data_IF_370584560810
#
_entry.id   IF_370584560810
#
_cell.length_a   1.000
_cell.length_b   1.000
_cell.length_c   1.000
_cell.angle_alpha   90.00
_cell.angle_beta   90.00
_cell.angle_gamma   90.00
#
_symmetry.space_group_name_H-M   'P 1'
#
loop_
_entity.id
_entity.type
_entity.pdbx_description
1 polymer ?
#
# COMPACT_ATOMS: atom_id res chain seq x y z
N UNK A 1 -14.54 20.35 -19.54
CA UNK A 1 -15.98 20.24 -19.64
C UNK A 1 -16.18 18.71 -19.15
N UNK A 2 -17.26 18.87 -18.49
CA UNK A 2 -17.63 17.70 -17.78
C UNK A 2 -17.61 16.17 -19.01
N UNK A 3 -17.91 16.39 -20.48
CA UNK A 3 -17.34 15.71 -21.43
C UNK A 3 -15.81 15.12 -21.80
N UNK A 4 -15.35 16.07 -21.33
CA UNK A 4 -13.52 16.20 -21.66
C UNK A 4 -13.42 14.90 -20.38
N UNK A 5 -14.12 15.11 -19.32
CA UNK A 5 -13.78 14.54 -18.20
C UNK A 5 -14.06 13.23 -18.16
N UNK A 6 -15.56 12.41 -18.26
CA UNK A 6 -16.13 11.52 -18.45
C UNK A 6 -15.20 10.75 -19.78
N UNK A 7 -14.45 11.45 -20.90
CA UNK A 7 -14.00 10.89 -21.70
C UNK A 7 -12.50 9.91 -21.14
N UNK A 8 -11.72 11.49 -20.02
CA UNK A 8 -10.41 11.11 -19.47
C UNK A 8 -10.53 9.68 -18.83
N UNK A 9 -11.88 9.62 -18.08
CA UNK A 9 -12.17 8.60 -17.03
C UNK A 9 -12.56 7.69 -17.97
N UNK A 10 -12.96 7.49 -19.18
CA UNK A 10 -13.43 6.38 -19.93
C UNK A 10 -12.02 5.83 -20.48
N UNK A 11 -11.19 6.72 -21.01
CA UNK A 11 -9.57 6.29 -21.26
C UNK A 11 -8.74 5.38 -20.15
N UNK A 12 -9.08 6.39 -18.44
CA UNK A 12 -8.66 5.36 -17.66
C UNK A 12 -8.51 3.86 -17.21
N UNK A 13 -10.04 4.02 -17.51
CA UNK A 13 -11.28 2.55 -17.20
C UNK A 13 -10.15 1.49 -18.30
N UNK A 14 -10.14 2.07 -19.97
CA UNK A 14 -9.60 1.21 -20.72
C UNK A 14 -7.89 1.02 -20.80
N UNK A 15 -7.41 2.14 -20.16
CA UNK A 15 -5.50 1.48 -19.70
C UNK A 15 -5.60 0.62 -18.77
N UNK A 16 -6.29 0.93 -17.45
CA UNK A 16 -6.56 -0.03 -16.29
C UNK A 16 -6.78 -1.31 -16.93
N UNK A 17 -7.52 -1.69 -17.29
CA UNK A 17 -8.36 -3.22 -17.93
C UNK A 17 -7.29 -3.15 -18.93
N UNK A 18 -6.90 -2.75 -20.32
CA UNK A 18 -5.31 -2.97 -21.07
C UNK A 18 -4.27 -3.36 -20.00
N UNK A 19 -4.02 -2.83 -19.00
CA UNK A 19 -2.63 -3.06 -17.94
C UNK A 19 -3.18 -4.59 -17.69
N UNK A 20 -4.26 -4.61 -16.73
CA UNK A 20 -4.77 -5.79 -16.17
C UNK A 20 -4.51 -6.87 -17.28
N UNK A 21 -5.21 -6.72 -18.31
CA UNK A 21 -5.31 -8.04 -19.98
C UNK A 21 -4.35 -8.19 -19.43
N UNK A 22 -3.12 -7.09 -20.15
CA UNK A 22 -1.33 -7.54 -20.07
C UNK A 22 -0.82 -7.92 -19.57
N UNK A 23 -1.22 -7.83 -18.13
CA UNK A 23 -0.43 -8.46 -16.54
C UNK A 23 -1.13 -10.18 -16.83
N UNK A 24 -2.62 -10.31 -17.25
CA UNK A 24 -2.41 -11.71 -17.42
C UNK A 24 -2.38 -12.16 -18.40
N UNK A 25 -2.09 -11.65 -19.62
CA UNK A 25 -1.32 -12.29 -20.82
C UNK A 25 0.18 -12.11 -20.43
N UNK A 26 0.93 -11.75 -19.95
CA UNK A 26 2.61 -11.86 -19.17
C UNK A 26 2.51 -12.90 -18.33
N UNK A 27 1.68 -13.52 -17.84
CA UNK A 27 1.83 -14.46 -17.13
C UNK A 27 1.78 -15.67 -18.03
N UNK A 28 1.29 -16.03 -19.20
CA UNK A 28 1.75 -16.90 -20.01
C UNK A 28 2.86 -17.06 -20.60
N UNK A 29 3.83 -15.94 -20.97
CA UNK A 29 5.20 -16.16 -21.46
C UNK A 29 5.52 -14.68 -20.53
N UNK A 30 6.97 -15.21 -20.10
CA UNK A 30 7.25 -14.27 -18.94
C UNK A 30 9.32 -13.68 -20.30
N UNK A 31 8.37 -12.62 -20.98
CA UNK A 31 9.57 -12.66 -22.00
C UNK A 31 10.84 -11.31 -21.33
N UNK A 32 10.99 -11.15 -20.10
CA UNK A 32 11.41 -10.14 -19.78
C UNK A 32 12.52 -11.23 -18.60
N UNK A 33 12.14 -12.52 -18.11
CA UNK A 33 13.16 -13.23 -17.39
C UNK A 33 12.78 -12.54 -15.92
N UNK A 34 12.47 -11.86 -15.67
CA UNK A 34 11.55 -11.48 -13.93
C UNK A 34 10.87 -12.51 -13.47
N UNK A 35 11.67 -12.50 -12.09
CA UNK A 35 11.30 -13.94 -11.10
C UNK A 35 9.71 -13.64 -11.00
N UNK A 36 9.26 -14.82 -12.21
CA UNK A 36 7.77 -15.00 -11.95
C UNK A 36 7.33 -14.73 -10.14
N UNK A 37 6.66 -14.17 -9.86
CA UNK A 37 5.57 -14.22 -9.15
C UNK A 37 4.66 -15.29 -9.45
N UNK A 38 5.06 -16.28 -8.30
CA UNK A 38 4.04 -17.77 -8.47
C UNK A 38 3.64 -17.49 -6.73
N UNK A 39 1.86 -16.87 -7.55
CA UNK A 39 0.86 -17.10 -6.70
C UNK A 39 0.72 -18.24 -5.95
N UNK A 40 1.40 -19.53 -6.30
CA UNK A 40 1.10 -21.17 -5.97
C UNK A 40 2.17 -21.35 -4.45
N UNK A 41 2.96 -20.32 -4.61
CA UNK A 41 4.15 -20.27 -3.05
C UNK A 41 3.42 -19.40 -2.57
N UNK A 42 2.53 -18.30 -2.65
CA UNK A 42 2.15 -17.73 -1.69
C UNK A 42 0.97 -18.47 -1.05
N UNK A 43 1.51 -18.38 0.07
CA UNK A 43 0.44 -18.81 1.37
C UNK A 43 -0.69 -17.72 1.38
N UNK A 44 -0.78 -16.51 0.34
CA UNK A 44 -1.73 -15.88 0.80
C UNK A 44 -3.11 -16.03 0.48
N UNK A 45 -4.31 -16.10 1.60
CA UNK A 45 -5.43 -16.40 1.28
C UNK A 45 -6.46 -16.45 2.03
N UNK A 46 -7.84 -16.47 1.92
CA UNK A 46 -8.88 -16.97 3.36
C UNK A 46 -8.74 -18.09 3.89
N UNK A 47 -9.19 -18.48 4.89
CA UNK A 47 -8.74 -19.56 5.62
C UNK A 47 -9.79 -20.14 6.89
N UNK A 48 -10.57 -21.03 6.93
CA UNK A 48 -11.41 -21.32 8.22
C UNK A 48 -10.90 -21.14 9.23
N UNK A 49 -11.59 -20.78 10.56
CA UNK A 49 -10.63 -20.70 11.63
C UNK A 49 -11.95 -21.42 12.85
N UNK A 50 -10.88 -21.97 13.65
CA UNK A 50 -12.48 -23.06 14.36
C UNK A 50 -13.34 -22.86 15.16
N UNK A 51 -13.41 -20.89 15.25
CA UNK A 51 -14.48 -20.54 16.13
C UNK A 51 -15.48 -20.00 14.80
N UNK A 52 -15.52 -21.26 13.64
CA UNK A 52 -16.30 -20.62 12.48
C UNK A 52 -16.22 -19.40 11.83
N UNK A 53 -15.48 -18.83 11.85
CA UNK A 53 -15.02 -17.36 11.07
C UNK A 53 -14.24 -18.17 9.83
N UNK A 54 -13.42 -16.79 8.92
CA UNK A 54 -12.62 -16.45 8.21
C UNK A 54 -11.46 -15.95 8.81
N UNK A 55 -10.03 -16.19 8.27
CA UNK A 55 -8.82 -15.15 8.35
C UNK A 55 -8.26 -15.39 6.94
N UNK A 56 -7.53 -13.93 6.82
CA UNK A 56 -6.88 -13.41 5.50
C UNK A 56 -5.72 -13.29 6.36
N UNK A 57 -4.60 -14.56 5.52
CA UNK A 57 -3.77 -14.50 5.78
C UNK A 57 -2.61 -13.67 4.46
N UNK A 58 -1.88 -13.23 5.03
CA UNK A 58 -1.16 -12.42 3.72
C UNK A 58 0.14 -12.25 3.86
N UNK A 59 0.93 -13.51 2.99
CA UNK A 59 2.07 -14.16 2.94
C UNK A 59 3.05 -13.73 1.77
N UNK A 60 2.57 -12.67 0.97
CA UNK A 60 3.12 -12.10 -0.85
C UNK A 60 4.29 -12.01 -0.43
N UNK A 61 5.38 -11.57 0.85
CA UNK A 61 6.53 -11.31 0.81
C UNK A 61 7.30 -12.70 1.44
N UNK A 62 8.54 -13.06 1.12
CA UNK A 62 8.88 -14.60 1.58
C UNK A 62 9.77 -14.49 2.92
N UNK A 63 10.25 -13.38 3.39
CA UNK A 63 10.67 -13.32 4.76
C UNK A 63 9.56 -13.28 5.73
N UNK A 64 8.26 -12.15 5.07
CA UNK A 64 6.85 -12.16 6.13
C UNK A 64 6.16 -13.43 6.23
N UNK A 65 6.31 -14.06 5.06
CA UNK A 65 5.69 -15.71 4.37
C UNK A 65 6.74 -16.56 5.61
N UNK A 66 7.88 -16.87 5.55
CA UNK A 66 8.54 -17.41 6.56
C UNK A 66 8.46 -17.28 7.85
N UNK A 67 8.49 -16.37 8.08
CA UNK A 67 8.14 -15.77 9.62
C UNK A 67 6.57 -16.43 10.25
N UNK A 68 5.45 -16.23 9.00
CA UNK A 68 4.21 -16.80 9.53
C UNK A 68 4.35 -17.76 9.52
N UNK A 69 4.99 -19.15 8.55
CA UNK A 69 4.71 -20.36 8.95
C UNK A 69 5.31 -21.07 9.86
N UNK A 70 6.39 -20.13 10.54
CA UNK A 70 7.42 -20.66 11.66
C UNK A 70 6.30 -20.25 13.04
N UNK A 71 5.18 -19.28 12.63
CA UNK A 71 4.31 -19.20 13.45
C UNK A 71 3.43 -20.16 13.89
N UNK A 72 3.18 -20.97 12.60
CA UNK A 72 1.83 -21.65 12.15
C UNK A 72 2.46 -23.34 12.77
N UNK A 73 3.77 -23.29 12.57
CA UNK A 73 4.62 -24.65 12.63
C UNK A 73 4.24 -25.32 11.53
N UNK A 74 4.62 -24.86 10.36
CA UNK A 74 4.17 -25.88 9.43
C UNK A 74 4.66 -24.91 7.36
N UNK A 75 5.13 -26.22 7.12
CA UNK A 75 5.25 -25.63 5.57
C UNK A 75 4.99 -25.01 4.79
N UNK A 76 5.25 -24.40 3.64
CA UNK A 76 4.70 -23.38 2.44
C UNK A 76 3.88 -24.68 1.54
N UNK A 77 2.74 -25.48 2.00
CA UNK A 77 1.81 -25.82 1.99
C UNK A 77 0.35 -25.38 1.89
N UNK A 78 -0.88 -24.81 1.18
CA UNK A 78 -2.01 -24.35 1.17
C UNK A 78 -2.93 -25.23 1.86
N UNK A 79 -2.84 -26.46 1.87
CA UNK A 79 -3.48 -27.57 2.56
C UNK A 79 -2.83 -27.80 4.21
N UNK A 80 -1.57 -27.43 4.58
CA UNK A 80 -0.74 -27.74 5.82
C UNK A 80 -1.44 -26.49 6.56
N UNK A 81 -1.35 -25.00 5.67
CA UNK A 81 -1.71 -23.41 6.31
C UNK A 81 -3.12 -23.67 6.57
N UNK A 82 -4.04 -24.42 5.92
CA UNK A 82 -5.22 -24.07 5.81
C UNK A 82 -6.11 -25.40 7.61
N UNK A 83 -5.10 -26.15 7.53
CA UNK A 83 -5.29 -27.28 8.69
C UNK A 83 -4.94 -26.08 9.62
N UNK A 84 -4.00 -25.57 9.66
CA UNK A 84 -3.14 -25.25 10.93
C UNK A 84 -3.71 -24.13 11.58
N UNK A 85 -4.63 -22.95 10.31
CA UNK A 85 -5.29 -22.07 10.77
C UNK A 85 -6.68 -22.34 11.40
N UNK A 86 -7.37 -23.38 10.74
CA UNK A 86 -8.45 -24.37 11.13
C UNK A 86 -8.48 -24.50 12.68
N UNK A 87 -7.12 -24.99 13.42
CA UNK A 87 -6.60 -25.46 14.72
C UNK A 87 -6.89 -23.93 15.81
N UNK A 88 -6.83 -22.41 14.87
CA UNK A 88 -6.85 -21.08 15.69
C UNK A 88 -7.97 -20.75 15.85
N UNK A 89 -7.96 -19.55 16.78
CA UNK A 89 -9.16 -19.02 16.92
C UNK A 89 -9.11 -17.67 16.57
N UNK A 90 -9.92 -17.24 15.50
CA UNK A 90 -9.55 -16.05 14.50
C UNK A 90 -8.75 -14.58 15.29
N UNK A 91 -9.17 -14.50 16.70
CA UNK A 91 -8.63 -13.36 17.62
C UNK A 91 -7.35 -13.55 17.65
N UNK A 92 -6.90 -14.86 18.24
CA UNK A 92 -6.10 -15.36 18.71
C UNK A 92 -5.11 -15.13 17.84
N UNK A 93 -5.18 -15.63 16.51
CA UNK A 93 -3.96 -15.52 15.58
C UNK A 93 -3.87 -14.44 14.82
N UNK A 94 -5.11 -12.87 14.94
CA UNK A 94 -4.73 -11.91 14.45
C UNK A 94 -3.74 -11.09 15.42
N UNK A 95 -3.74 -11.12 16.79
CA UNK A 95 -2.83 -11.03 17.77
C UNK A 95 -1.76 -11.38 17.87
N UNK A 96 -1.38 -12.68 17.45
CA UNK A 96 -0.04 -13.37 17.55
C UNK A 96 0.70 -13.08 16.52
N UNK A 97 0.15 -12.85 15.40
CA UNK A 97 0.61 -12.60 14.09
C UNK A 97 0.79 -10.86 14.48
N UNK A 98 -0.05 -9.72 14.96
CA UNK A 98 0.30 -8.69 14.94
C UNK A 98 1.35 -8.24 15.86
N UNK A 99 1.88 -9.27 17.21
CA UNK A 99 2.76 -9.34 17.45
C UNK A 99 3.64 -9.50 17.26
N UNK A 100 4.14 -10.10 16.11
CA UNK A 100 5.56 -10.30 15.30
C UNK A 100 5.33 -9.29 14.22
N UNK A 101 4.77 -8.56 14.08
CA UNK A 101 4.73 -7.56 12.89
C UNK A 101 3.96 -7.76 11.49
N UNK A 102 3.49 -9.02 11.11
CA UNK A 102 3.19 -9.75 10.59
C UNK A 102 1.59 -9.43 9.63
N UNK A 103 1.50 -9.74 8.61
CA UNK A 103 -0.05 -9.38 8.42
C UNK A 103 -0.89 -10.54 7.88
N UNK A 104 -1.85 -10.34 8.81
CA UNK A 104 -2.62 -10.86 8.40
C UNK A 104 -3.83 -10.43 9.35
N UNK A 105 -5.44 -10.91 9.37
CA UNK A 105 -6.30 -10.24 10.07
C UNK A 105 -8.24 -11.35 9.87
N UNK A 106 -8.29 -11.25 10.91
CA UNK A 106 -10.16 -12.19 11.19
C UNK A 106 -10.37 -11.11 9.95
N UNK A 107 -11.51 -11.85 9.00
CA UNK A 107 -12.17 -11.55 8.13
C UNK A 107 -13.39 -11.09 9.28
N UNK A 108 -14.10 -9.61 8.80
CA UNK A 108 -15.18 -8.86 9.61
C UNK A 108 -16.46 -8.48 8.80
N UNK A 109 -17.44 -8.68 9.23
CA UNK A 109 -18.83 -7.66 8.16
C UNK A 109 -18.44 -6.12 9.00
N UNK A 110 -19.14 -5.25 8.20
CA UNK A 110 -19.26 -4.00 7.90
C UNK A 110 -19.46 -3.21 9.68
N UNK A 111 -20.85 -4.64 10.15
CA UNK A 111 -21.01 -3.98 11.24
C UNK A 111 -19.58 -4.17 12.37
N UNK A 112 -19.16 -5.39 12.51
CA UNK A 112 -18.03 -5.80 13.50
C UNK A 112 -16.85 -4.29 13.68
N UNK A 113 -16.88 -4.37 12.11
CA UNK A 113 -15.64 -3.40 12.23
C UNK A 113 -15.96 -2.01 12.50
N UNK A 114 -17.62 -2.01 12.53
CA UNK A 114 -17.75 -0.22 13.50
C UNK A 114 -17.60 -0.68 15.02
N UNK A 115 -18.00 -1.74 15.37
CA UNK A 115 -17.70 -1.86 16.88
C UNK A 115 -16.42 -2.29 17.21
N UNK A 116 -15.35 -2.58 16.28
CA UNK A 116 -14.14 -2.15 16.57
C UNK A 116 -13.32 -1.46 17.10
N UNK A 117 -12.57 -1.10 18.12
CA UNK A 117 -11.63 -0.38 18.54
C UNK A 117 -11.48 0.85 17.37
N UNK A 118 -10.49 0.22 16.65
CA UNK A 118 -10.03 0.34 15.51
C UNK A 118 -10.53 1.28 14.41
N UNK A 119 -11.99 0.48 14.31
CA UNK A 119 -12.98 0.90 12.95
C UNK A 119 -13.58 2.37 14.01
N UNK A 120 -13.66 2.29 15.30
CA UNK A 120 -14.53 3.41 16.13
C UNK A 120 -13.51 4.96 15.61
N UNK A 121 -12.16 4.62 16.27
CA UNK A 121 -11.08 5.35 15.93
C UNK A 121 -11.18 6.30 14.71
N UNK A 122 -11.15 5.24 13.17
CA UNK A 122 -11.15 5.90 12.31
C UNK A 122 -12.90 6.65 11.75
N UNK A 123 -13.92 6.17 12.37
CA UNK A 123 -14.88 6.50 12.65
C UNK A 123 -14.91 8.11 12.39
N UNK A 124 -14.36 8.50 13.65
CA UNK A 124 -13.88 9.85 14.01
C UNK A 124 -13.30 10.90 13.20
N UNK A 125 -12.88 10.30 12.11
CA UNK A 125 -11.92 11.03 11.18
C UNK A 125 -12.72 11.05 10.00
N UNK A 126 -12.33 12.02 8.95
CA UNK A 126 -12.22 12.35 7.34
C UNK A 126 -11.51 11.43 6.62
N UNK A 127 -12.25 10.69 5.89
CA UNK A 127 -11.56 9.87 4.36
C UNK A 127 -10.04 10.04 4.09
N UNK A 128 -10.07 11.33 3.93
CA UNK A 128 -8.76 12.36 3.85
C UNK A 128 -8.87 13.27 4.82
N UNK A 129 -7.47 12.97 5.67
CA UNK A 129 -7.34 14.04 6.94
C UNK A 129 -6.18 15.54 5.88
N UNK A 130 -6.42 16.46 6.07
CA UNK A 130 -5.62 17.33 5.08
C UNK A 130 -5.07 18.31 6.94
N UNK A 131 -3.89 18.39 7.22
CA UNK A 131 -3.87 18.80 8.69
C UNK A 131 -2.22 20.14 8.02
N UNK A 132 -2.73 21.45 8.44
CA UNK A 132 -1.84 22.24 8.20
C UNK A 132 -0.79 22.60 9.23
N UNK A 133 0.10 22.03 8.57
CA UNK A 133 1.64 22.22 9.68
C UNK A 133 2.16 23.84 9.69
N UNK A 134 2.47 24.27 8.96
CA UNK A 134 2.77 25.74 8.70
C UNK A 134 2.10 26.47 7.71
N UNK A 135 2.84 27.89 7.94
CA UNK A 135 2.89 28.75 6.70
C UNK A 135 3.84 28.65 5.61
N UNK A 136 3.62 28.75 4.45
CA UNK A 136 4.94 29.02 3.74
C UNK A 136 3.95 30.03 2.52
N UNK A 137 5.41 30.48 1.55
CA UNK A 137 4.87 32.00 0.72
C UNK A 137 4.31 30.76 -0.28
N UNK A 138 3.22 31.55 -0.82
CA UNK A 138 2.76 31.32 -2.24
C UNK A 138 3.36 31.13 -3.40
N UNK A 139 3.58 29.83 -4.03
CA UNK A 139 4.40 29.83 -4.62
C UNK A 139 3.28 29.43 -6.52
N UNK A 140 3.79 30.10 -7.43
CA UNK A 140 2.48 30.30 -8.42
C UNK A 140 3.21 29.06 -9.02
N UNK A 141 1.93 28.36 -9.88
CA UNK A 141 1.41 27.54 -10.43
C UNK A 141 2.11 28.27 -11.87
N UNK A 142 3.38 27.40 -12.44
CA UNK A 142 3.97 27.59 -14.00
C UNK A 142 2.71 26.96 -15.20
N UNK A 143 2.78 27.72 -15.85
CA UNK A 143 1.63 27.37 -17.18
C UNK A 143 2.35 26.51 -17.46
N UNK A 144 1.71 25.53 -18.21
CA UNK A 144 1.92 24.21 -18.66
C UNK A 144 0.50 23.21 -19.71
N UNK A 145 0.89 22.29 -20.33
CA UNK A 145 0.56 21.04 -20.96
C UNK A 145 -1.01 20.46 -20.11
N UNK A 146 -0.49 20.04 -19.13
CA UNK A 146 -1.27 19.73 -18.00
C UNK A 146 -1.31 20.39 -16.57
N UNK A 147 -2.62 20.16 -16.04
CA UNK A 147 -2.73 20.70 -14.83
C UNK A 147 -1.52 20.23 -13.90
N UNK A 148 -0.60 19.48 -13.34
CA UNK A 148 0.23 19.67 -12.41
C UNK A 148 1.57 19.37 -13.30
N UNK A 149 1.68 20.29 -14.57
CA UNK A 149 3.06 20.35 -15.49
C UNK A 149 3.83 21.36 -14.38
N UNK A 150 5.03 20.87 -14.36
CA UNK A 150 5.85 21.88 -12.65
C UNK A 150 5.98 20.64 -11.46
N UNK A 151 4.71 20.53 -11.34
CA UNK A 151 4.92 19.79 -9.66
C UNK A 151 6.17 18.72 -9.81
N UNK A 152 6.59 18.84 -8.83
CA UNK A 152 7.83 17.35 -8.78
C UNK A 152 7.25 16.54 -7.56
N UNK A 153 7.16 15.88 -7.53
CA UNK A 153 6.92 14.42 -6.83
C UNK A 153 8.08 13.52 -6.29
N UNK A 154 8.01 13.01 -4.91
CA UNK A 154 8.99 11.92 -4.65
C UNK A 154 8.12 11.25 -3.86
N UNK A 155 8.11 10.00 -4.54
CA UNK A 155 7.49 8.49 -4.52
C UNK A 155 7.88 7.71 -3.67
N UNK A 156 7.82 7.76 -2.18
CA UNK A 156 9.07 6.27 -1.62
C UNK A 156 7.43 5.70 -1.20
N UNK A 157 6.29 5.40 -2.13
CA UNK A 157 5.45 4.40 -1.61
C UNK A 157 5.90 2.87 -2.02
N UNK A 158 4.79 1.85 -1.77
CA UNK A 158 5.23 0.61 -2.32
C UNK A 158 3.75 0.17 -2.27
N UNK A 159 3.74 -1.21 -3.28
CA UNK A 159 2.68 -2.35 -3.62
C UNK A 159 1.88 -1.53 -4.34
N UNK A 160 0.60 -0.82 -3.80
CA UNK A 160 -0.34 -0.25 -4.41
C UNK A 160 -0.78 0.82 -4.44
N UNK A 161 -1.47 1.31 -3.23
CA UNK A 161 -2.38 2.28 -3.26
C UNK A 161 -1.34 3.75 -2.90
N UNK A 162 -0.05 3.62 -2.58
CA UNK A 162 0.71 5.04 -3.04
C UNK A 162 0.88 4.59 -4.25
N UNK A 163 1.72 3.89 -5.05
CA UNK A 163 1.81 3.84 -6.07
C UNK A 163 1.10 4.40 -7.11
N UNK A 164 -0.08 3.76 -6.90
CA UNK A 164 -1.32 4.54 -7.82
C UNK A 164 -1.89 5.98 -7.68
N UNK A 165 -1.62 6.62 -6.35
CA UNK A 165 -1.39 8.00 -6.36
C UNK A 165 -0.35 8.69 -7.16
N UNK A 166 0.74 7.99 -6.77
CA UNK A 166 2.01 9.00 -7.98
C UNK A 166 1.42 8.91 -9.45
N UNK A 167 1.28 7.59 -9.84
CA UNK A 167 0.62 7.39 -11.00
C UNK A 167 -0.34 8.45 -11.91
N UNK A 168 -1.30 8.64 -11.07
CA UNK A 168 -2.35 9.58 -11.00
C UNK A 168 -1.43 10.80 -10.83
N UNK A 169 -0.80 11.45 -10.32
CA UNK A 169 -0.24 12.77 -10.04
C UNK A 169 0.63 12.67 -11.62
N UNK A 170 1.32 11.54 -11.89
CA UNK A 170 2.29 11.61 -13.21
C UNK A 170 1.19 12.32 -14.96
N UNK A 171 0.05 11.17 -14.02
CA UNK A 171 -1.25 11.01 -15.69
C UNK A 171 -1.38 12.61 -15.88
N UNK A 172 -1.52 13.39 -14.71
CA UNK A 172 -1.48 14.77 -14.81
C UNK A 172 -1.06 15.79 -14.99
N UNK A 173 0.52 15.03 -15.19
CA UNK A 173 1.69 16.28 -16.02
C UNK A 173 2.76 16.64 -14.95
N UNK A 174 2.71 16.07 -13.39
CA UNK A 174 3.60 15.83 -12.48
C UNK A 174 4.89 15.09 -13.01
N UNK A 175 6.27 15.66 -12.67
CA UNK A 175 7.92 15.05 -12.12
C UNK A 175 7.61 14.22 -11.12
N UNK A 176 7.08 13.02 -11.75
CA UNK A 176 7.28 11.89 -10.30
C UNK A 176 8.88 11.01 -10.36
N UNK A 177 9.47 11.43 -9.41
CA UNK A 177 10.68 10.60 -8.88
C UNK A 177 9.82 9.21 -7.65
N UNK A 178 10.17 7.90 -8.43
CA UNK A 178 9.81 6.73 -7.71
C UNK A 178 11.32 6.85 -7.15
N UNK A 179 11.07 6.29 -5.36
CA UNK A 179 12.63 6.15 -4.90
C UNK A 179 12.25 4.84 -4.06
N UNK A 180 12.70 3.66 -4.64
CA UNK A 180 12.80 2.30 -4.11
C UNK A 180 13.98 1.86 -3.29
N UNK A 181 13.65 1.05 -2.72
CA UNK A 181 14.86 0.24 -1.89
C UNK A 181 15.75 -0.79 -2.36
N UNK A 182 16.77 -0.83 -2.26
CA UNK A 182 17.60 -2.19 -2.75
C UNK A 182 17.35 -3.46 -2.10
N UNK A 183 16.89 -3.41 -1.09
CA UNK A 183 16.76 -4.40 0.23
C UNK A 183 15.35 -4.75 0.33
N UNK A 184 14.07 -3.60 -0.31
CA UNK A 184 12.70 -4.37 -0.10
C UNK A 184 12.60 -5.09 -1.36
N UNK A 185 11.91 -6.25 -1.14
CA UNK A 185 11.13 -6.83 -2.46
C UNK A 185 10.48 -5.93 -2.85
N UNK A 186 10.10 -5.70 -4.51
CA UNK A 186 9.26 -5.26 -5.07
C UNK A 186 8.28 -6.16 -5.47
N UNK A 187 6.63 -6.36 -6.14
CA UNK A 187 5.85 -7.20 -6.98
C UNK A 187 5.98 -6.83 -7.95
N UNK A 188 6.57 -7.12 -9.13
CA UNK A 188 7.26 -7.02 -10.44
C UNK A 188 5.81 -6.30 -11.28
N UNK A 189 4.74 -6.99 -10.99
CA UNK A 189 3.83 -6.69 -12.13
C UNK A 189 3.06 -5.04 -11.60
N UNK A 190 3.21 -4.79 -10.74
CA UNK A 190 2.36 -3.77 -9.77
C UNK A 190 3.64 -2.62 -9.79
N UNK A 191 5.14 -3.05 -10.35
CA UNK A 191 5.76 -2.08 -10.26
C UNK A 191 6.03 -1.70 -11.49
N UNK A 192 5.57 -2.82 -12.60
CA UNK A 192 5.39 -2.28 -14.11
C UNK A 192 4.35 -1.33 -14.14
N UNK A 193 2.96 -1.71 -13.91
CA UNK A 193 1.55 -0.75 -14.05
C UNK A 193 1.49 0.20 -13.18
N UNK A 194 2.16 0.73 -11.81
CA UNK A 194 2.04 1.91 -10.96
C UNK A 194 3.22 2.74 -11.39
N UNK A 195 3.96 2.04 -12.18
CA UNK A 195 5.75 2.74 -12.53
C UNK A 195 5.16 3.96 -14.05
N UNK A 196 4.27 4.11 -14.58
CA UNK A 196 3.87 4.40 -15.89
C UNK A 196 4.09 6.32 -15.73
N UNK A 197 4.49 6.98 -16.46
CA UNK A 197 4.82 8.13 -16.52
C UNK A 197 5.81 8.63 -15.01
N UNK A 198 6.09 8.02 -14.68
CA UNK A 198 7.38 8.00 -13.37
C UNK A 198 9.02 7.74 -13.81
N UNK A 199 9.59 8.45 -13.71
CA UNK A 199 10.89 8.29 -13.08
C UNK A 199 11.44 7.31 -12.07
N UNK A 200 12.29 6.22 -12.02
CA UNK A 200 12.82 5.46 -11.05
C UNK A 200 14.19 5.74 -10.17
N UNK A 201 14.40 5.83 -9.03
CA UNK A 201 15.87 5.47 -8.55
C UNK A 201 15.87 4.55 -7.40
N UNK A 202 16.79 4.24 -7.07
CA UNK A 202 17.03 3.53 -5.67
C UNK A 202 17.89 4.04 -4.27
N UNK A 203 17.41 4.52 -3.30
CA UNK A 203 18.72 4.77 -2.23
C UNK A 203 18.45 4.03 -0.96
N UNK A 204 19.36 3.51 -0.46
CA UNK A 204 19.22 2.43 0.75
C UNK A 204 19.45 3.94 1.97
N UNK A 205 18.84 3.69 2.77
CA UNK A 205 18.67 5.14 3.90
C UNK A 205 19.03 4.49 4.85
N UNK A 206 19.68 3.11 5.34
CA UNK A 206 20.75 3.37 5.89
C UNK A 206 22.51 3.79 5.50
N UNK A 207 22.79 3.98 4.19
CA UNK A 207 24.16 4.56 3.63
C UNK A 207 23.67 6.14 4.20
N UNK A 208 24.68 7.22 4.91
CA UNK A 208 24.46 8.11 5.75
C UNK A 208 24.58 9.24 3.82
N UNK A 209 25.22 8.67 2.82
CA UNK A 209 24.88 9.18 1.42
C UNK A 209 23.91 9.27 0.71
N UNK A 210 23.22 8.37 0.75
CA UNK A 210 21.73 8.34 0.29
C UNK A 210 20.73 9.31 1.23
N UNK A 211 20.70 9.06 2.47
CA UNK A 211 20.05 10.30 3.20
C UNK A 211 20.46 11.37 2.96
N UNK A 212 21.57 12.03 2.75
CA UNK A 212 21.57 12.90 2.22
C UNK A 212 20.82 13.54 0.66
N UNK A 213 21.49 12.58 -0.03
CA UNK A 213 20.80 12.74 -1.02
C UNK A 213 19.46 12.69 -1.02
N UNK A 214 18.61 12.16 -0.63
CA UNK A 214 17.00 12.19 -0.35
C UNK A 214 16.68 13.74 -0.14
N UNK A 215 17.58 14.09 1.23
CA UNK A 215 17.16 15.30 1.39
C UNK A 215 17.87 16.42 1.03
N UNK A 216 18.71 16.65 -0.08
CA UNK A 216 18.84 17.19 -1.20
C UNK A 216 17.24 17.14 -2.10
N UNK A 217 17.18 16.34 -2.56
CA UNK A 217 15.76 15.95 -3.74
C UNK A 217 15.00 16.21 -2.77
N UNK A 218 14.59 16.46 -1.67
CA UNK A 218 13.18 16.88 -0.80
C UNK A 218 13.11 18.35 -0.77
N UNK A 219 14.79 19.33 -1.16
CA UNK A 219 14.68 20.67 -1.08
C UNK A 219 14.28 20.97 -2.14
N UNK A 220 13.94 20.31 -3.15
CA UNK A 220 13.62 20.45 -4.39
C UNK A 220 11.84 19.78 -4.88
N UNK A 221 11.24 19.78 -4.15
CA UNK A 221 9.67 18.53 -4.22
C UNK A 221 8.96 19.28 -3.74
N UNK A 222 7.79 19.33 -4.28
CA UNK A 222 6.62 20.11 -3.86
C UNK A 222 5.86 18.96 -2.86
N UNK A 223 6.03 18.28 -3.14
CA UNK A 223 5.43 16.93 -3.16
C UNK A 223 6.14 15.54 -2.35
N UNK A 224 6.05 15.24 -0.95
CA UNK A 224 6.88 13.99 -0.77
C UNK A 224 5.59 12.86 0.20
N UNK A 225 5.52 12.21 -0.88
CA UNK A 225 4.65 10.80 -0.47
C UNK A 225 5.09 9.81 -0.02
N UNK A 226 4.57 8.97 0.88
CA UNK A 226 5.52 7.66 1.39
C UNK A 226 4.52 6.69 2.28
N UNK A 227 4.46 5.63 2.02
CA UNK A 227 3.95 4.45 2.74
C UNK A 227 4.47 3.66 3.58
N UNK A 228 5.38 3.77 4.65
CA UNK A 228 5.79 3.09 5.42
C UNK A 228 5.30 3.14 6.56
N UNK A 229 5.64 1.73 7.83
CA UNK A 229 4.96 1.99 8.60
C UNK A 229 5.02 3.53 9.32
N UNK A 230 4.35 3.66 10.37
CA UNK A 230 4.30 5.23 11.12
C UNK A 230 5.64 4.73 12.18
N UNK A 231 6.33 6.36 11.76
CA UNK A 231 7.41 7.05 12.33
C UNK A 231 8.71 6.25 11.79
N UNK A 232 8.61 5.61 10.82
CA UNK A 232 9.74 4.76 10.03
C UNK A 232 10.91 5.97 9.49
N UNK A 233 9.78 6.86 8.48
CA UNK A 233 10.91 8.65 7.96
C UNK A 233 10.96 9.01 9.00
N UNK A 234 10.54 9.36 9.97
CA UNK A 234 10.41 10.58 10.66
C UNK A 234 11.67 10.46 11.64
N UNK A 235 12.07 8.95 11.80
CA UNK A 235 13.42 8.79 12.60
C UNK A 235 14.45 8.79 11.93
N UNK A 236 14.32 8.81 10.76
CA UNK A 236 15.08 9.23 9.79
C UNK A 236 15.31 10.48 9.51
N UNK A 237 14.64 11.45 9.53
CA UNK A 237 14.74 13.23 9.56
C UNK A 237 13.60 13.14 8.35
N UNK A 238 12.93 12.49 7.82
CA UNK A 238 11.57 12.93 6.76
C UNK A 238 10.46 12.61 7.75
N UNK A 239 10.21 12.96 8.68
CA UNK A 239 8.89 13.32 9.38
C UNK A 239 7.93 14.41 8.49
N UNK A 240 6.46 14.75 8.59
CA UNK A 240 6.09 16.25 8.40
C UNK A 240 6.96 17.50 8.68
N UNK A 241 7.11 17.31 9.96
CA UNK A 241 8.07 18.76 10.77
C UNK A 241 8.97 19.18 9.82
N UNK A 242 9.71 18.15 9.95
CA UNK A 242 11.38 18.09 9.73
C UNK A 242 11.30 18.51 8.02
N UNK A 243 10.09 17.46 7.19
CA UNK A 243 10.15 18.03 5.59
C UNK A 243 9.53 19.82 5.64
N UNK A 244 8.59 20.15 6.12
CA UNK A 244 8.14 21.84 6.14
C UNK A 244 9.56 22.34 6.78
N UNK A 245 10.07 21.88 7.28
CA UNK A 245 11.50 22.90 7.96
C UNK A 245 12.23 22.89 6.94
N UNK A 246 12.49 21.93 6.37
CA UNK A 246 13.54 21.78 5.17
C UNK A 246 12.89 22.25 3.55
N UNK A 247 11.92 22.62 3.28
CA UNK A 247 10.98 23.12 2.43
C UNK A 247 9.50 23.13 2.58
N UNK A 248 9.77 24.60 3.01
CA UNK A 248 8.48 25.84 3.06
C UNK A 248 7.35 25.28 2.06
N UNK A 249 6.26 25.03 2.14
CA UNK A 249 5.26 24.67 1.25
C UNK A 249 5.00 23.07 0.43
N UNK A 250 5.47 22.19 1.14
CA UNK A 250 5.79 21.18 0.82
C UNK A 250 4.56 19.78 1.34
N UNK A 251 3.78 19.59 0.61
CA UNK A 251 2.71 18.43 0.42
C UNK A 251 3.33 17.19 1.08
N UNK A 252 3.12 16.97 2.33
CA UNK A 252 3.67 15.44 2.71
C UNK A 252 2.49 14.50 2.76
N UNK A 253 2.63 13.74 1.89
CA UNK A 253 1.28 12.31 1.85
C UNK A 253 1.84 11.34 2.56
N UNK A 254 0.93 10.70 3.33
CA UNK A 254 1.21 9.22 4.40
C UNK A 254 -0.47 8.71 4.03
N UNK A 255 0.45 7.53 3.30
CA UNK A 255 -0.62 6.03 3.04
C UNK A 255 -0.44 5.26 3.71
N UNK A 256 -1.07 4.83 4.37
CA UNK A 256 -1.26 3.37 5.36
C UNK A 256 -2.63 2.53 5.32
N UNK A 257 -2.63 1.52 5.70
CA UNK A 257 -3.90 0.70 5.65
C UNK A 257 -4.63 0.67 6.61
N UNK A 258 -4.38 1.25 8.52
CA UNK A 258 -5.41 1.75 9.23
C UNK A 258 -4.99 2.96 9.85
N UNK A 259 -5.13 3.93 9.04
CA UNK A 259 -4.97 5.32 9.73
C UNK A 259 -3.54 5.11 10.34
N UNK A 260 -3.40 6.08 10.89
CA UNK A 260 -2.47 7.22 12.14
C UNK A 260 -2.99 6.89 13.30
N UNK A 261 -4.27 6.70 13.71
CA UNK A 261 -4.46 7.05 14.82
C UNK A 261 -5.10 5.68 15.51
N UNK A 262 -5.87 5.45 16.77
CA UNK A 262 -6.19 3.87 17.21
C UNK A 262 -5.14 3.12 17.53
N UNK A 263 -5.70 1.78 18.49
CA UNK A 263 -4.84 0.68 18.49
C UNK A 263 -3.96 -0.31 17.41
N UNK A 264 -4.25 0.17 16.14
CA UNK A 264 -3.61 -0.50 14.75
C UNK A 264 -3.05 0.53 14.42
N UNK A 265 -2.53 1.34 14.59
CA UNK A 265 -1.70 2.76 13.33
C UNK A 265 -0.46 1.85 13.46
N UNK A 266 -0.32 1.23 14.04
CA UNK A 266 1.40 0.73 13.79
C UNK A 266 1.26 -0.48 13.57
N UNK A 267 0.13 -1.15 13.31
CA UNK A 267 0.09 -2.48 12.58
C UNK A 267 0.48 -2.74 11.07
N UNK A 268 1.03 -3.70 10.70
CA UNK A 268 1.60 -3.52 9.02
C UNK A 268 0.26 -4.02 8.58
N UNK A 269 -0.11 -3.52 7.21
CA UNK A 269 -1.23 -3.78 5.98
C UNK A 269 -1.20 -3.67 4.93
N UNK A 270 -1.69 -4.28 4.43
CA UNK A 270 -2.11 -3.99 2.79
C UNK A 270 -3.45 -4.02 2.26
N UNK A 271 -3.64 -3.60 1.55
CA UNK A 271 -5.00 -3.31 0.52
C UNK A 271 -5.94 -5.13 1.17
N UNK A 272 -5.29 -5.93 0.81
CA UNK A 272 -6.18 -6.60 1.15
C UNK A 272 -6.95 -7.03 2.27
N UNK A 273 -6.00 -6.49 2.80
CA UNK A 273 -6.42 -6.74 5.09
C UNK A 273 -7.52 -5.87 5.25
N UNK A 274 -7.58 -4.41 4.34
CA UNK A 274 -8.25 -3.86 4.44
C UNK A 274 -9.69 -4.25 4.16
N UNK A 275 -9.76 -4.87 3.06
CA UNK A 275 -11.31 -5.35 2.40
C UNK A 275 -11.14 -6.40 3.56
N UNK A 276 -10.64 -7.34 4.10
CA UNK A 276 -11.17 -8.65 5.09
C UNK A 276 -11.78 -8.23 6.62
N UNK A 277 -10.86 -6.32 6.74
CA UNK A 277 -11.66 -6.36 8.09
C UNK A 277 -12.81 -5.18 7.93
N UNK A 278 -12.86 -4.85 6.67
CA UNK A 278 -14.36 -3.64 6.89
C UNK A 278 -15.26 -4.35 6.21
N UNK A 279 -15.72 -5.51 6.15
CA UNK A 279 -16.47 -6.37 5.23
C UNK A 279 -16.69 -6.52 4.08
N UNK A 280 -15.65 -5.92 3.09
CA UNK A 280 -15.68 -5.46 1.70
C UNK A 280 -15.71 -7.23 1.21
N UNK A 281 -14.82 -7.89 1.98
CA UNK A 281 -14.65 -9.32 1.65
C UNK A 281 -15.91 -10.65 2.07
N UNK A 282 -16.39 -9.98 2.86
CA UNK A 282 -17.71 -10.83 3.19
C UNK A 282 -19.05 -10.38 2.38
N UNK A 283 -19.06 -8.74 1.86
CA UNK A 283 -19.82 -7.94 0.84
C UNK A 283 -20.11 -9.34 -0.49
N UNK A 284 -18.60 -9.31 -1.17
CA UNK A 284 -18.29 -9.42 -2.12
C UNK A 284 -18.12 -11.13 -2.38
N UNK A 285 -17.69 -11.97 -1.30
CA UNK A 285 -18.11 -13.45 -1.37
C UNK A 285 -19.45 -13.88 -0.80
N UNK A 286 -19.87 -13.29 0.41
CA UNK A 286 -20.45 -13.72 1.01
C UNK A 286 -19.86 -14.48 2.28
N UNK A 287 -20.75 -14.70 3.26
CA UNK A 287 -19.91 -15.15 4.71
C UNK A 287 -19.98 -16.53 4.80
N UNK A 288 -19.80 -17.38 3.41
CA UNK A 288 -19.57 -19.30 3.48
C UNK A 288 -18.36 -19.20 3.03
N UNK A 289 -18.03 -17.79 2.05
CA UNK A 289 -16.97 -18.27 1.45
C UNK A 289 -16.44 -16.71 1.07
N UNK A 290 -15.78 -16.26 1.68
CA UNK A 290 -15.40 -14.53 1.39
C UNK A 290 -14.65 -14.74 0.81
N UNK A 291 -14.63 -13.27 -0.13
CA UNK A 291 -13.66 -13.04 -1.38
C UNK A 291 -12.87 -11.73 -1.87
N UNK A 292 -12.12 -11.71 -2.35
CA UNK A 292 -11.51 -10.18 -2.68
C UNK A 292 -12.00 -9.26 -3.60
N UNK A 293 -11.92 -8.39 -3.33
CA UNK A 293 -12.26 -7.84 -5.16
C UNK A 293 -11.30 -7.68 -5.92
N UNK A 294 -10.95 -7.10 -6.89
CA UNK A 294 -9.51 -7.11 -7.68
C UNK A 294 -8.40 -5.92 -7.48
N UNK A 295 -8.02 -5.90 -7.18
CA UNK A 295 -7.09 -4.81 -6.69
C UNK A 295 -6.15 -4.23 -7.74
#
# INVERSE_FOLDING_TARGET
TTAQLLEERHRLVVAAAASLLGFLFQRAENPAGLPAYDPARAVTGIYPTRDGGHFLLHGSFPESQARALALLGCDADVAEVAARIASWDGQALEDALAERGLCGARVRSAAEWREHAQGRALAALPVVEVIKLADGPPEPFAPGARPLSGVRVLDLTRVLAGPTCGRTLASHGADVLRIGSPKLPSIAPFVIDTSHGKRSAHLDLDLPGDVERLRELSREADVFAQGYRSGALSRRGFGPEALCALRPGIVYTSINCYGHEGPWARRPGWEQLAQAVTGIALEHGGASAPSLLPA
#
